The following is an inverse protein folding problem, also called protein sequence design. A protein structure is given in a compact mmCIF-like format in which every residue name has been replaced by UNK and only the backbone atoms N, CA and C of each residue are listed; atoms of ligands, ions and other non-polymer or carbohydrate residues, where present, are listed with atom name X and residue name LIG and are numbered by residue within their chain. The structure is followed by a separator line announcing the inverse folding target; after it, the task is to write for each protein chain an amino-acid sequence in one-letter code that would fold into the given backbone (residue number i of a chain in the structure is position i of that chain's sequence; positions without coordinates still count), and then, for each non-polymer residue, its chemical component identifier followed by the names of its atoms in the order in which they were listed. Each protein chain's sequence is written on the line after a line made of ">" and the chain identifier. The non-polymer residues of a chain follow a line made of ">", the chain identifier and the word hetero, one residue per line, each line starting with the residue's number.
data_IF_183551295720
#
_entry.id   IF_183551295720
#
_cell.length_a   1.000
_cell.length_b   1.000
_cell.length_c   1.000
_cell.angle_alpha   90.00
_cell.angle_beta   90.00
_cell.angle_gamma   90.00
#
_symmetry.space_group_name_H-M   'P 1'
#
loop_
_entity.id
_entity.type
_entity.pdbx_description
1 polymer ?
#
# COMPACT_ATOMS: atom_id res chain seq x y z
N UNK A 1 18.68 -8.17 -20.17
CA UNK A 1 17.56 -8.21 -19.10
C UNK A 1 18.04 -7.30 -18.55
N UNK A 2 17.40 -5.93 -18.12
CA UNK A 2 17.43 -4.86 -17.41
C UNK A 2 17.70 -5.01 -16.10
N UNK A 3 18.67 -4.62 -15.32
CA UNK A 3 19.16 -4.97 -13.61
C UNK A 3 17.75 -4.60 -12.79
N UNK A 4 17.53 -5.17 -12.00
CA UNK A 4 16.58 -4.65 -10.58
C UNK A 4 16.42 -2.81 -10.67
N UNK A 5 17.28 -2.65 -10.49
CA UNK A 5 18.18 -1.06 -10.82
C UNK A 5 17.31 -0.02 -11.68
N UNK A 6 18.12 -0.80 -12.92
CA UNK A 6 17.40 0.23 -14.24
C UNK A 6 16.19 0.51 -14.51
N UNK A 7 15.41 -0.92 -14.13
CA UNK A 7 13.82 -0.75 -14.12
C UNK A 7 13.46 -0.33 -13.27
N UNK A 8 13.70 0.38 -12.16
CA UNK A 8 12.91 1.61 -11.13
C UNK A 8 13.24 2.83 -12.23
N UNK A 9 14.24 2.96 -12.46
CA UNK A 9 15.06 4.21 -12.79
C UNK A 9 13.71 4.78 -14.61
N UNK A 10 13.37 3.87 -15.11
CA UNK A 10 12.83 3.89 -16.45
C UNK A 10 11.52 3.31 -16.83
N UNK A 11 10.81 4.46 -17.04
CA UNK A 11 9.15 4.12 -16.92
C UNK A 11 8.91 3.02 -18.15
N UNK A 12 9.50 2.86 -19.28
CA UNK A 12 8.97 2.15 -20.32
C UNK A 12 8.88 0.81 -19.72
N UNK A 13 9.94 0.50 -18.89
CA UNK A 13 9.76 -1.42 -18.36
C UNK A 13 8.94 -1.47 -17.77
N UNK A 14 7.80 -0.38 -17.34
CA UNK A 14 6.72 -0.82 -16.13
C UNK A 14 5.55 -0.99 -17.17
N UNK A 15 5.08 -1.17 -18.54
CA UNK A 15 4.19 -1.79 -19.46
C UNK A 15 3.38 -2.88 -18.81
N UNK A 16 2.30 -2.62 -18.87
CA UNK A 16 1.29 -3.81 -18.13
C UNK A 16 1.50 -5.64 -18.91
N UNK A 17 1.74 -5.69 -19.85
CA UNK A 17 2.16 -6.67 -20.94
C UNK A 17 3.66 -7.27 -20.37
N UNK A 18 5.05 -6.74 -20.06
CA UNK A 18 5.95 -7.13 -19.18
C UNK A 18 5.81 -7.31 -17.93
N UNK A 19 4.95 -6.77 -16.97
CA UNK A 19 4.65 -7.29 -16.16
C UNK A 19 4.17 -8.34 -15.84
N UNK A 20 2.60 -8.86 -16.92
CA UNK A 20 2.84 -9.87 -16.45
C UNK A 20 3.99 -11.06 -17.25
N UNK A 21 4.42 -11.17 -17.68
CA UNK A 21 5.62 -11.82 -17.92
C UNK A 21 6.16 -11.85 -17.09
N UNK A 22 7.04 -10.74 -16.57
CA UNK A 22 8.00 -10.56 -15.59
C UNK A 22 7.09 -11.50 -14.15
N UNK A 23 6.09 -11.14 -13.93
CA UNK A 23 5.31 -12.23 -12.79
C UNK A 23 4.46 -13.12 -13.62
N UNK A 24 4.70 -14.03 -14.58
CA UNK A 24 4.46 -15.20 -14.92
C UNK A 24 3.99 -16.33 -14.12
N UNK A 25 5.15 -16.63 -13.40
CA UNK A 25 4.97 -18.01 -11.91
C UNK A 25 5.15 -17.01 -10.62
N UNK A 26 4.64 -18.02 -9.58
CA UNK A 26 4.89 -17.57 -8.39
C UNK A 26 6.37 -17.69 -7.65
N UNK A 27 7.23 -18.06 -8.57
CA UNK A 27 8.80 -18.38 -8.31
C UNK A 27 9.45 -17.22 -8.91
N UNK A 28 8.90 -16.76 -10.12
CA UNK A 28 9.43 -15.16 -10.84
C UNK A 28 8.70 -13.72 -9.51
N UNK A 29 7.86 -14.39 -9.17
CA UNK A 29 7.35 -12.78 -8.35
C UNK A 29 8.25 -13.26 -6.54
N UNK A 30 8.41 -14.44 -6.69
CA UNK A 30 9.25 -15.04 -4.94
C UNK A 30 11.02 -14.26 -5.33
N UNK A 31 11.24 -14.71 -6.57
CA UNK A 31 12.91 -14.54 -6.94
C UNK A 31 12.76 -12.63 -7.02
N UNK A 32 11.98 -12.26 -7.34
CA UNK A 32 12.23 -10.47 -7.11
C UNK A 32 11.61 -10.10 -5.96
N UNK A 33 10.70 -10.65 -4.92
CA UNK A 33 10.95 -9.71 -3.46
C UNK A 33 11.68 -10.23 -2.61
N UNK A 34 12.39 -11.42 -2.91
CA UNK A 34 14.02 -12.15 -2.72
C UNK A 34 14.88 -10.91 -2.72
N UNK A 35 15.19 -10.62 -4.18
CA UNK A 35 15.94 -9.65 -4.32
C UNK A 35 15.92 -8.13 -4.03
N UNK A 36 14.55 -7.94 -3.98
CA UNK A 36 14.20 -6.10 -2.95
C UNK A 36 14.47 -6.68 -1.79
N UNK A 37 14.22 -7.37 -0.71
CA UNK A 37 14.00 -7.69 0.64
C UNK A 37 15.60 -7.79 0.89
N UNK A 38 15.95 -9.10 0.37
CA UNK A 38 17.54 -9.18 0.22
C UNK A 38 18.91 -9.21 -0.38
N UNK A 39 19.14 -8.04 -0.92
CA UNK A 39 20.03 -7.52 -2.34
C UNK A 39 21.38 -8.46 -1.59
N UNK A 40 22.00 -8.58 -0.74
CA UNK A 40 23.03 -8.82 0.00
C UNK A 40 22.51 -10.16 0.45
N UNK A 41 21.78 -10.85 0.66
CA UNK A 41 21.83 -12.20 1.16
C UNK A 41 20.31 -12.17 1.86
N UNK A 42 19.77 -13.63 2.26
CA UNK A 42 18.57 -13.51 3.37
C UNK A 42 18.79 -13.21 4.66
N UNK A 43 18.04 -12.49 5.39
CA UNK A 43 18.29 -12.53 6.78
C UNK A 43 17.75 -12.61 7.53
N UNK A 44 17.70 -13.62 8.62
CA UNK A 44 16.40 -13.93 9.35
C UNK A 44 15.62 -13.32 10.33
N UNK A 45 14.23 -12.95 9.83
CA UNK A 45 12.97 -12.02 10.24
C UNK A 45 12.91 -12.52 12.28
N UNK A 46 13.32 -13.68 12.73
CA UNK A 46 13.31 -14.22 14.26
C UNK A 46 14.25 -13.85 14.93
N UNK A 47 15.28 -13.64 14.15
CA UNK A 47 16.78 -13.35 15.08
C UNK A 47 17.73 -11.97 14.27
N UNK A 48 17.45 -12.09 13.28
CA UNK A 48 18.38 -10.76 12.38
C UNK A 48 19.60 -11.66 12.48
N UNK A 49 19.74 -12.61 11.97
CA UNK A 49 21.05 -13.43 11.30
C UNK A 49 20.96 -13.41 10.01
N UNK A 50 22.37 -12.72 9.60
CA UNK A 50 22.90 -12.52 8.04
C UNK A 50 23.65 -13.36 7.73
N UNK A 51 24.60 -14.39 8.71
CA UNK A 51 25.17 -15.24 8.20
C UNK A 51 25.05 -16.32 6.97
N UNK A 52 25.49 -15.95 6.03
CA UNK A 52 25.12 -17.04 4.80
C UNK A 52 25.05 -18.23 5.40
N UNK A 53 26.44 -18.85 6.24
CA UNK A 53 26.46 -20.10 6.52
C UNK A 53 25.42 -20.73 7.56
N UNK A 54 24.90 -19.96 8.30
CA UNK A 54 23.80 -20.12 9.06
C UNK A 54 22.51 -20.01 8.71
N UNK A 55 22.28 -19.45 7.39
CA UNK A 55 21.34 -19.11 7.04
C UNK A 55 21.09 -20.04 5.38
N UNK A 56 20.48 -20.96 5.70
CA UNK A 56 20.63 -21.83 3.69
C UNK A 56 19.05 -22.12 3.70
N UNK A 57 19.31 -22.66 2.19
CA UNK A 57 17.53 -22.65 1.50
C UNK A 57 17.70 -24.38 1.49
N UNK A 58 15.85 -24.46 1.99
CA UNK A 58 15.78 -25.80 2.09
C UNK A 58 15.07 -26.20 0.85
N UNK A 59 16.36 -27.47 0.44
CA UNK A 59 15.46 -28.29 -0.91
C UNK A 59 13.76 -28.44 -0.94
N UNK A 60 13.48 -27.84 -1.72
CA UNK A 60 11.89 -27.91 -2.18
C UNK A 60 11.72 -29.65 -2.24
N UNK A 61 10.70 -30.32 -1.45
CA UNK A 61 10.41 -31.61 -1.12
C UNK A 61 8.47 -31.94 -1.35
N UNK A 62 7.75 -32.50 -2.48
CA UNK A 62 6.12 -32.18 -2.28
C UNK A 62 6.10 -33.11 -1.30
N UNK A 63 6.82 -34.50 -1.30
CA UNK A 63 6.31 -35.84 -0.59
C UNK A 63 6.45 -35.26 0.98
N UNK A 64 7.59 -34.50 0.85
CA UNK A 64 7.90 -33.96 3.05
C UNK A 64 7.14 -32.92 3.18
N UNK A 65 6.40 -32.07 2.25
CA UNK A 65 5.47 -30.82 2.30
C UNK A 65 6.26 -29.57 2.73
N UNK A 66 7.22 -29.64 2.08
CA UNK A 66 8.37 -28.57 1.71
C UNK A 66 7.96 -27.83 0.90
N UNK A 67 7.26 -26.77 1.35
CA UNK A 67 7.49 -25.33 0.26
C UNK A 67 8.30 -24.95 -0.88
N UNK A 68 8.36 -24.28 -1.78
CA UNK A 68 9.35 -23.30 -2.76
C UNK A 68 9.74 -22.17 -1.87
N UNK A 69 11.10 -22.30 -1.70
CA UNK A 69 11.72 -20.65 -1.33
C UNK A 69 11.81 -20.33 0.70
N UNK A 70 12.00 -21.80 1.13
CA UNK A 70 11.95 -22.24 2.37
C UNK A 70 13.18 -21.85 3.13
N UNK A 71 13.59 -20.99 4.04
CA UNK A 71 14.90 -21.12 4.67
C UNK A 71 15.09 -21.53 5.99
N UNK A 72 15.96 -21.83 6.57
CA UNK A 72 16.38 -22.62 7.65
C UNK A 72 17.17 -21.56 8.53
N UNK A 73 17.25 -21.20 9.59
CA UNK A 73 18.48 -20.39 10.44
C UNK A 73 18.22 -21.40 11.64
N UNK A 74 20.55 -21.59 11.20
CA UNK A 74 20.44 -22.41 12.21
C UNK A 74 20.93 -21.94 13.58
N UNK A 75 20.91 -20.86 13.91
CA UNK A 75 21.26 -19.72 15.10
C UNK A 75 19.51 -20.43 15.69
N UNK A 76 18.32 -19.63 15.46
CA UNK A 76 17.25 -20.15 16.43
C UNK A 76 16.14 -21.32 15.59
N UNK A 77 17.26 -21.97 14.71
CA UNK A 77 16.35 -23.57 14.20
C UNK A 77 15.10 -23.03 13.46
N UNK A 78 14.77 -21.70 13.47
CA UNK A 78 13.27 -21.48 13.17
C UNK A 78 13.10 -21.49 11.22
N UNK A 79 12.19 -21.85 10.82
CA UNK A 79 11.88 -21.66 9.51
C UNK A 79 11.35 -20.76 9.04
N UNK A 80 11.40 -19.80 7.57
CA UNK A 80 10.78 -18.81 7.51
C UNK A 80 11.03 -18.86 5.62
N UNK A 81 10.14 -17.67 5.39
CA UNK A 81 10.17 -17.20 4.15
C UNK A 81 10.45 -15.83 3.68
N UNK A 82 10.35 -15.44 2.23
CA UNK A 82 10.76 -13.84 2.24
C UNK A 82 9.51 -13.01 2.21
N UNK A 83 8.21 -14.00 2.75
CA UNK A 83 7.14 -13.12 2.89
C UNK A 83 6.45 -12.95 4.74
N UNK A 84 7.96 -13.77 5.27
CA UNK A 84 7.43 -13.68 6.70
C UNK A 84 7.67 -12.11 7.34
N UNK A 85 7.02 -11.50 8.12
CA UNK A 85 7.15 -10.34 8.42
C UNK A 85 6.80 -9.11 7.30
N UNK A 86 6.18 -9.46 6.32
CA UNK A 86 5.40 -8.35 5.50
C UNK A 86 3.98 -8.16 5.15
N UNK A 87 3.56 -8.02 4.59
CA UNK A 87 1.99 -7.70 3.85
C UNK A 87 1.93 -9.21 3.16
N UNK A 88 2.62 -10.18 2.86
CA UNK A 88 2.44 -11.15 2.45
C UNK A 88 2.19 -12.33 3.39
N UNK A 89 2.65 -12.11 4.18
CA UNK A 89 2.74 -13.07 5.74
C UNK A 89 1.40 -14.03 5.94
N UNK A 90 1.39 -15.36 5.69
CA UNK A 90 -0.09 -16.01 6.07
C UNK A 90 -0.95 -15.73 5.22
N UNK A 91 -0.35 -15.05 3.86
CA UNK A 91 -1.42 -15.08 2.53
C UNK A 91 -1.60 -16.33 2.41
N UNK A 92 -2.83 -16.40 1.56
CA UNK A 92 -3.44 -17.98 0.82
C UNK A 92 -3.42 -17.61 -0.82
N UNK A 93 -3.28 -16.29 -1.21
CA UNK A 93 -3.34 -16.30 -2.34
C UNK A 93 -1.82 -16.20 -3.12
N UNK A 94 -1.56 -16.28 -4.20
CA UNK A 94 -0.41 -16.70 -4.68
C UNK A 94 0.39 -15.40 -5.14
N UNK A 95 1.45 -15.08 -4.88
CA UNK A 95 2.45 -14.20 -4.90
C UNK A 95 2.36 -13.64 -6.11
N UNK A 96 2.27 -14.53 -7.57
CA UNK A 96 2.23 -13.78 -8.29
C UNK A 96 0.95 -12.49 -8.75
N UNK A 97 -0.47 -12.89 -8.02
CA UNK A 97 -1.07 -12.16 -7.97
C UNK A 97 -0.93 -11.00 -6.95
N UNK A 98 -0.17 -10.87 -5.66
CA UNK A 98 -0.11 -9.78 -5.37
C UNK A 98 1.26 -8.93 -5.52
N UNK A 99 2.27 -9.67 -6.86
CA UNK A 99 2.74 -8.11 -7.53
C UNK A 99 1.80 -7.83 -8.68
N UNK A 100 1.04 -8.48 -9.21
CA UNK A 100 -0.01 -7.88 -10.01
C UNK A 100 -1.27 -6.92 -9.15
N UNK A 101 -1.04 -7.09 -8.08
CA UNK A 101 -1.77 -6.03 -7.32
C UNK A 101 -1.58 -5.12 -7.10
N UNK A 102 -0.16 -4.76 -6.52
CA UNK A 102 0.89 -3.91 -6.27
C UNK A 102 0.84 -3.01 -7.56
N UNK A 103 1.09 -3.79 -8.96
CA UNK A 103 1.27 -2.63 -9.84
C UNK A 103 0.16 -2.36 -10.25
N UNK A 104 -1.08 -2.56 -10.11
CA UNK A 104 -2.41 -2.42 -10.46
C UNK A 104 -2.83 -0.99 -9.69
N UNK A 105 -2.52 -1.12 -8.19
CA UNK A 105 -2.90 0.09 -7.34
C UNK A 105 -1.96 1.02 -7.52
N UNK A 106 -0.92 0.92 -7.97
CA UNK A 106 0.33 2.13 -7.97
C UNK A 106 0.12 2.71 -9.55
N UNK A 107 -0.12 2.10 -10.49
CA UNK A 107 -0.26 2.80 -11.53
C UNK A 107 -1.53 3.52 -11.78
N UNK A 108 -2.69 3.10 -11.41
CA UNK A 108 -4.04 3.91 -11.06
C UNK A 108 -3.69 5.23 -10.61
N UNK A 109 -4.15 5.95 -11.01
CA UNK A 109 -4.55 7.42 -10.78
C UNK A 109 -5.05 7.81 -9.83
N UNK A 110 -6.28 7.13 -10.47
CA UNK A 110 -8.01 7.25 -9.27
C UNK A 110 -7.67 6.33 -8.45
N UNK A 111 -6.94 5.85 -8.55
CA UNK A 111 -7.05 4.30 -7.08
C UNK A 111 -8.01 3.02 -7.56
N UNK A 112 -7.60 2.09 -6.83
CA UNK A 112 -8.65 0.75 -7.82
C UNK A 112 -9.68 0.24 -6.67
N UNK A 113 -10.77 -0.07 -6.86
CA UNK A 113 -11.89 -0.60 -5.91
C UNK A 113 -11.78 -1.69 -5.77
N UNK A 114 -12.15 -2.58 -5.01
CA UNK A 114 -11.89 -4.08 -4.53
C UNK A 114 -12.67 -5.04 -5.84
N UNK A 115 -14.09 -4.22 -5.97
CA UNK A 115 -14.47 -5.36 -7.02
C UNK A 115 -13.93 -5.22 -8.11
N UNK A 116 -13.15 -4.52 -8.67
CA UNK A 116 -12.28 -3.73 -9.92
C UNK A 116 -10.82 -4.72 -9.39
N UNK A 117 -10.21 -4.90 -9.01
CA UNK A 117 -9.14 -5.83 -8.27
C UNK A 117 -9.49 -7.38 -8.17
N UNK A 118 -10.85 -7.26 -8.10
CA UNK A 118 -11.28 -9.02 -7.70
C UNK A 118 -11.45 -9.48 -9.40
N UNK A 119 -11.95 -8.67 -9.99
CA UNK A 119 -12.01 -9.22 -11.93
C UNK A 119 -11.01 -9.40 -12.65
N UNK A 120 -9.87 -7.93 -12.31
CA UNK A 120 -8.88 -8.24 -13.19
C UNK A 120 -7.98 -9.37 -12.22
N UNK A 121 -7.68 -10.17 -11.34
CA UNK A 121 -6.92 -11.26 -10.48
C UNK A 121 -8.25 -12.36 -10.69
N UNK A 122 -9.14 -12.60 -11.30
CA UNK A 122 -10.09 -13.16 -11.33
C UNK A 122 -9.69 -13.53 -9.48
N UNK A 123 -10.11 -13.11 -8.37
CA UNK A 123 -9.99 -13.51 -6.85
C UNK A 123 -11.71 -14.11 -6.88
N UNK A 124 -11.37 -15.28 -5.89
CA UNK A 124 -12.68 -15.59 -5.44
C UNK A 124 -13.80 -15.37 -4.64
N UNK A 125 -13.05 -14.16 -4.26
CA UNK A 125 -13.82 -13.28 -3.32
C UNK A 125 -13.63 -12.36 -3.34
N UNK A 126 -14.88 -11.15 -3.27
CA UNK A 126 -14.55 -9.64 -2.80
C UNK A 126 -13.89 -9.78 -1.68
N UNK A 127 -14.31 -10.19 -0.62
CA UNK A 127 -13.09 -10.34 0.96
C UNK A 127 -11.82 -10.16 0.80
N UNK A 128 -11.28 -11.08 -0.33
CA UNK A 128 -9.71 -11.70 -0.74
C UNK A 128 -9.51 -10.03 -1.17
N UNK A 129 -10.21 -9.73 -2.06
CA UNK A 129 -9.53 -8.18 -2.87
C UNK A 129 -9.52 -7.33 -1.39
N UNK A 130 -10.41 -6.88 -1.13
CA UNK A 130 -10.39 -5.77 -0.33
C UNK A 130 -9.24 -5.86 0.54
N UNK A 131 -8.80 -7.47 1.57
CA UNK A 131 -7.75 -7.94 2.47
C UNK A 131 -6.53 -7.30 1.58
N UNK A 132 -6.51 -7.46 0.39
CA UNK A 132 -5.54 -7.28 -0.21
C UNK A 132 -5.28 -5.59 -0.43
N UNK A 133 -6.14 -5.30 -0.81
CA UNK A 133 -6.13 -3.61 -1.08
C UNK A 133 -5.68 -3.35 0.43
N UNK A 134 -6.44 -3.35 2.06
CA UNK A 134 -5.81 -2.91 2.75
C UNK A 134 -4.49 -3.09 3.81
N UNK A 135 -3.88 -4.16 2.95
CA UNK A 135 -2.27 -4.60 3.60
C UNK A 135 -1.53 -3.79 2.17
N UNK A 136 -1.98 -3.56 0.72
CA UNK A 136 -1.30 -2.62 -0.25
C UNK A 136 -1.42 -1.40 0.49
N UNK A 137 -2.98 -0.55 1.09
CA UNK A 137 -2.14 0.74 1.48
C UNK A 137 -1.83 0.78 2.62
N UNK A 138 -1.75 -0.02 3.69
CA UNK A 138 -1.29 0.21 5.02
C UNK A 138 0.58 0.30 4.17
N UNK A 139 0.92 -0.85 3.24
CA UNK A 139 2.42 -1.07 2.95
C UNK A 139 2.60 0.67 2.69
N UNK A 140 1.83 1.25 1.48
CA UNK A 140 2.11 2.64 1.08
C UNK A 140 1.89 3.57 1.87
N UNK A 141 1.48 3.62 3.07
CA UNK A 141 1.71 4.29 4.23
C UNK A 141 3.31 4.37 4.76
N UNK A 142 3.62 5.63 4.21
CA UNK A 142 5.08 5.79 4.08
C UNK A 142 5.53 5.76 5.64
N UNK A 143 6.15 5.34 6.19
CA UNK A 143 7.06 5.46 6.94
C UNK A 143 8.16 6.75 6.94
N UNK A 144 8.64 7.19 5.82
CA UNK A 144 8.87 8.58 5.36
C UNK A 144 8.13 10.10 6.01
N UNK A 145 7.37 9.97 6.75
CA UNK A 145 6.60 10.66 7.20
C UNK A 145 7.47 11.34 8.63
N UNK A 146 8.48 11.18 8.78
CA UNK A 146 8.84 11.65 10.19
C UNK A 146 9.98 13.12 9.23
N UNK A 147 9.89 13.28 8.39
CA UNK A 147 10.70 14.41 7.59
C UNK A 147 9.60 15.45 7.21
N UNK A 148 9.57 16.92 8.41
CA UNK A 148 8.97 17.81 7.85
C UNK A 148 8.59 17.89 6.15
N UNK A 149 7.34 18.43 6.04
CA UNK A 149 7.56 19.24 4.29
C UNK A 149 8.19 20.54 4.61
N UNK A 150 8.79 20.96 3.46
CA UNK A 150 9.45 22.24 3.06
C UNK A 150 9.17 22.98 1.97
N UNK A 151 9.73 24.28 2.14
CA UNK A 151 9.74 25.28 0.73
C UNK A 151 8.04 25.69 0.99
N UNK A 152 7.72 26.15 -0.44
CA UNK A 152 6.17 26.28 -0.46
C UNK A 152 4.71 25.00 -0.35
N UNK A 153 4.47 25.79 0.92
CA UNK A 153 2.86 24.68 1.66
C UNK A 153 1.64 25.09 0.90
N UNK A 154 0.91 24.27 0.72
CA UNK A 154 -0.53 24.61 0.44
C UNK A 154 -1.25 23.85 1.25
N UNK A 155 -2.22 24.35 1.77
CA UNK A 155 -3.22 23.61 2.74
C UNK A 155 -4.64 23.92 2.59
N UNK A 156 -5.64 22.69 1.96
CA UNK A 156 -6.82 22.63 1.83
C UNK A 156 -7.56 21.43 2.18
N UNK A 157 -8.89 21.91 2.63
CA UNK A 157 -9.72 20.75 3.48
C UNK A 157 -10.67 20.30 2.42
N UNK A 158 -11.33 19.02 2.59
CA UNK A 158 -12.30 18.49 2.10
C UNK A 158 -13.01 17.80 2.69
N UNK A 159 -14.85 17.95 2.55
CA UNK A 159 -15.45 17.04 3.31
C UNK A 159 -16.15 15.68 2.68
N UNK A 160 -15.24 14.55 3.37
CA UNK A 160 -15.69 13.19 2.88
C UNK A 160 -16.87 13.11 3.78
N UNK A 161 -18.07 12.42 2.93
CA UNK A 161 -19.25 12.01 3.20
C UNK A 161 -20.37 11.64 2.35
N UNK A 162 -21.48 11.04 2.44
CA UNK A 162 -22.73 11.12 1.29
C UNK A 162 -23.50 11.97 1.50
N UNK A 163 -24.20 12.19 0.55
CA UNK A 163 -24.89 13.30 0.51
C UNK A 163 -26.07 13.05 1.34
N UNK A 164 -26.39 14.52 2.45
CA UNK A 164 -27.44 14.34 3.37
C UNK A 164 -28.60 13.63 2.32
N UNK A 165 -29.62 12.68 3.06
CA UNK A 165 -31.13 12.49 1.88
C UNK A 165 -31.78 13.70 1.51
N UNK A 166 -32.18 13.51 0.52
CA UNK A 166 -33.31 14.91 0.05
C UNK A 166 -34.72 14.58 1.06
N UNK A 167 -34.69 15.69 1.49
CA UNK A 167 -36.59 15.72 1.22
C UNK A 167 -36.70 17.35 0.95
N UNK A 168 -37.69 17.78 0.10
CA UNK A 168 -38.25 19.03 -0.25
C UNK A 168 -37.90 19.56 -1.28
N UNK A 169 -38.51 20.20 -1.94
CA UNK A 169 -38.02 21.44 -3.25
C UNK A 169 -38.20 22.73 -2.85
N UNK A 170 -38.69 22.81 -1.78
CA UNK A 170 -39.25 24.09 -1.42
C UNK A 170 -38.22 25.03 -0.54
N UNK A 171 -37.30 24.87 -0.84
CA UNK A 171 -36.25 25.81 0.45
C UNK A 171 -35.45 26.91 0.02
N UNK A 172 -36.04 27.87 0.79
CA UNK A 172 -35.08 29.40 0.08
C UNK A 172 -33.14 29.41 0.01
N UNK A 173 -32.86 30.32 -0.40
CA UNK A 173 -31.61 30.26 -0.04
C UNK A 173 -31.01 30.67 0.85
N UNK A 174 -31.00 30.89 2.52
CA UNK A 174 -30.38 31.00 3.60
C UNK A 174 -30.93 29.68 4.22
N UNK A 175 -32.11 29.21 4.21
CA UNK A 175 -32.26 27.07 4.41
C UNK A 175 -30.93 26.63 4.03
N UNK A 176 -31.15 26.55 2.50
CA UNK A 176 -29.96 25.97 1.62
C UNK A 176 -28.52 26.12 1.98
N UNK A 177 -28.03 27.63 2.85
CA UNK A 177 -27.19 27.75 2.97
C UNK A 177 -26.67 27.03 4.40
N UNK A 178 -27.71 27.24 5.47
CA UNK A 178 -27.57 26.96 7.20
C UNK A 178 -27.70 24.67 6.90
N UNK A 179 -28.31 24.24 5.63
CA UNK A 179 -28.29 22.85 5.63
C UNK A 179 -27.03 22.96 5.32
N UNK A 180 -26.65 23.30 4.13
CA UNK A 180 -25.34 22.95 3.79
C UNK A 180 -24.08 22.67 4.93
N UNK A 181 -23.80 23.88 5.84
CA UNK A 181 -22.89 23.91 6.86
C UNK A 181 -23.47 22.43 7.95
N UNK A 182 -24.96 22.47 8.15
CA UNK A 182 -25.25 21.32 9.11
C UNK A 182 -25.37 19.77 8.26
N UNK A 183 -24.67 20.02 6.87
CA UNK A 183 -24.85 18.73 6.42
C UNK A 183 -22.62 18.39 6.21
N UNK A 184 -22.28 19.71 5.91
CA UNK A 184 -21.05 19.23 5.98
C UNK A 184 -20.48 19.16 7.59
N UNK A 185 -21.05 19.19 9.00
CA UNK A 185 -20.92 19.21 9.87
C UNK A 185 -20.61 17.36 10.25
N UNK A 186 -21.68 16.66 9.36
CA UNK A 186 -21.90 15.16 9.47
C UNK A 186 -20.94 14.40 8.24
N UNK A 187 -20.41 15.05 7.87
CA UNK A 187 -19.33 14.77 6.70
C UNK A 187 -17.73 14.74 7.38
N UNK A 188 -16.86 13.83 7.43
CA UNK A 188 -15.53 13.98 8.07
C UNK A 188 -14.74 14.97 7.17
N UNK A 189 -14.27 15.85 8.01
CA UNK A 189 -13.14 16.32 7.43
C UNK A 189 -12.03 16.21 7.28
N UNK A 190 -11.29 16.36 6.31
CA UNK A 190 -9.74 16.06 6.17
C UNK A 190 -8.91 17.31 5.25
N UNK A 191 -8.17 17.79 6.65
CA UNK A 191 -7.30 19.00 5.88
C UNK A 191 -6.37 17.85 4.89
N UNK A 192 -5.53 18.20 3.87
CA UNK A 192 -4.51 18.20 3.45
C UNK A 192 -3.29 18.84 3.17
N UNK A 193 -2.23 19.28 3.39
CA UNK A 193 -1.02 19.78 3.53
C UNK A 193 -0.10 19.22 2.38
N UNK A 194 -0.11 19.73 1.29
CA UNK A 194 1.37 19.82 -0.23
C UNK A 194 2.29 20.61 -0.03
N UNK A 195 3.42 20.38 -0.17
CA UNK A 195 4.85 20.79 -0.70
C UNK A 195 4.64 20.96 -2.18
N UNK A 196 4.42 22.33 -2.83
CA UNK A 196 4.30 22.36 -4.52
C UNK A 196 4.91 21.75 -5.35
N UNK A 197 4.61 20.42 -5.70
CA UNK A 197 5.47 19.28 -6.48
C UNK A 197 5.66 18.66 -6.39
N UNK A 198 5.43 18.69 -4.72
CA UNK A 198 6.53 17.28 -3.47
C UNK A 198 5.04 16.66 -3.36
N UNK A 199 5.39 16.21 -2.03
CA UNK A 199 4.84 15.46 -1.13
C UNK A 199 3.22 16.36 -0.66
N UNK A 200 2.36 15.14 -0.56
CA UNK A 200 1.09 15.74 0.08
C UNK A 200 0.44 14.46 1.22
N UNK A 201 0.46 15.26 2.36
CA UNK A 201 -0.07 14.58 3.98
C UNK A 201 -1.66 15.07 3.85
N UNK A 202 -2.39 14.04 4.31
CA UNK A 202 -3.83 13.98 4.88
C UNK A 202 -4.20 13.46 6.07
N UNK A 203 -4.86 14.62 6.77
CA UNK A 203 -5.40 14.05 8.39
C UNK A 203 -6.98 13.97 8.55
N UNK A 204 -7.46 13.71 8.70
CA UNK A 204 -8.91 13.56 9.60
C UNK A 204 -9.05 14.15 10.70
N UNK A 205 -9.78 15.43 10.74
CA UNK A 205 -9.65 16.07 11.87
C UNK A 205 -11.04 15.95 12.72
N UNK A 206 -11.77 16.45 13.51
CA UNK A 206 -12.94 16.96 14.12
C UNK A 206 -13.47 17.72 13.94
N UNK A 207 -12.72 18.81 13.36
CA UNK A 207 -13.37 20.15 12.97
C UNK A 207 -12.08 21.20 11.83
N UNK A 208 -12.64 21.79 11.11
CA UNK A 208 -11.81 22.75 10.55
C UNK A 208 -11.54 23.88 10.71
N UNK A 209 -10.43 24.42 11.26
CA UNK A 209 -10.51 25.83 12.20
C UNK A 209 -8.87 25.82 12.10
N UNK A 210 -8.61 27.41 11.88
CA UNK A 210 -7.22 27.97 12.19
C UNK A 210 -6.68 27.66 13.11
N UNK A 211 -7.29 27.09 14.79
CA UNK A 211 -6.20 26.12 15.58
C UNK A 211 -5.70 24.73 14.67
N UNK A 212 -7.06 24.24 14.50
CA UNK A 212 -6.60 22.59 13.99
C UNK A 212 -5.80 22.35 12.44
N UNK A 213 -5.43 23.52 11.78
CA UNK A 213 -4.40 23.97 11.01
C UNK A 213 -3.64 23.79 10.72
N UNK A 214 -3.50 24.98 12.46
CA UNK A 214 -2.08 25.84 12.20
C UNK A 214 -1.15 24.31 13.53
N UNK A 215 -2.20 23.56 14.36
CA UNK A 215 -1.66 22.44 14.69
C UNK A 215 -0.98 21.59 13.90
N UNK A 216 -1.42 20.98 12.74
CA UNK A 216 -1.07 20.26 11.75
C UNK A 216 0.12 21.12 10.86
N UNK A 217 0.12 22.12 10.91
CA UNK A 217 1.48 22.76 10.31
C UNK A 217 2.45 23.07 10.96
N UNK A 218 2.44 23.23 11.72
CA UNK A 218 3.39 23.17 13.37
C UNK A 218 4.16 21.86 13.71
N UNK A 219 3.39 20.66 13.22
CA UNK A 219 4.17 18.94 13.25
C UNK A 219 4.68 18.28 12.10
N UNK A 220 4.38 19.39 10.96
CA UNK A 220 4.34 18.31 9.61
C UNK A 220 5.30 19.38 8.65
N UNK A 221 4.98 20.54 8.80
CA UNK A 221 5.86 21.55 8.07
C UNK A 221 7.27 22.53 9.03
#
# INVERSE_FOLDING_TARGET
>A
MATNREIIEDPTHLGMLEILDRFSTDEKARKFLEAIRWPEGPVCPHCGNCDKARVYKVTPNKAKKVREGLYKCAECSKQFTVTVGTIFEKSKVPLRKWMLAWYLVCSSKNGISALELQRHLKLGSYRTAWHMLHRIRYALKDPVFDDQLSGEIEADEVYLGGKPKSMKKFMSAAEKKARRIKANAKKMPVVSVMERGGRVRSFSVTKVNGESVREILLEHV
#
